data_IF_711054930694
#
_entry.id   IF_711054930694
#
_cell.length_a   1.000
_cell.length_b   1.000
_cell.length_c   1.000
_cell.angle_alpha   90.00
_cell.angle_beta   90.00
_cell.angle_gamma   90.00
#
_symmetry.space_group_name_H-M   'P 1'
#
loop_
_entity.id
_entity.type
_entity.pdbx_description
1 polymer ?
#
# COMPACT_ATOMS: atom_id res chain seq x y z
N UNK A 1 -9.16 18.71 6.45
CA UNK A 1 -10.23 18.27 6.91
C UNK A 1 -10.51 17.15 5.65
N UNK A 2 -10.02 16.14 5.56
CA UNK A 2 -10.51 14.99 5.12
C UNK A 2 -10.85 15.24 3.96
N UNK A 3 -9.96 15.03 2.72
CA UNK A 3 -10.61 15.49 1.67
C UNK A 3 -9.98 14.63 0.35
N UNK A 4 -9.25 13.31 0.20
CA UNK A 4 -8.73 12.26 -0.82
C UNK A 4 -9.49 11.02 -0.32
N UNK A 5 -9.32 10.97 0.84
CA UNK A 5 -9.80 9.76 1.80
C UNK A 5 -11.47 9.25 1.10
N UNK A 6 -12.40 10.58 1.74
CA UNK A 6 -13.49 10.80 0.98
C UNK A 6 -13.76 10.88 -0.38
N UNK A 7 -12.74 11.67 -1.50
CA UNK A 7 -12.77 11.42 -3.06
C UNK A 7 -12.76 9.93 -3.49
N UNK A 8 -11.84 9.21 -2.75
CA UNK A 8 -11.31 7.72 -3.15
C UNK A 8 -12.64 7.02 -3.19
N UNK A 9 -13.50 7.03 -1.65
CA UNK A 9 -14.46 6.69 -1.54
C UNK A 9 -15.58 7.33 -1.65
N UNK A 10 -15.45 8.89 -1.74
CA UNK A 10 -16.47 9.02 -3.20
C UNK A 10 -16.26 8.42 -4.75
N UNK A 11 -15.17 8.93 -5.35
CA UNK A 11 -15.20 8.25 -6.62
C UNK A 11 -15.54 6.78 -6.39
N UNK A 12 -15.14 5.94 -5.75
CA UNK A 12 -15.65 4.42 -5.52
C UNK A 12 -17.05 4.30 -4.95
N UNK A 13 -17.73 5.18 -4.13
CA UNK A 13 -18.92 4.96 -3.80
C UNK A 13 -19.56 5.67 -4.94
N UNK A 14 -19.43 6.37 -5.84
CA UNK A 14 -19.69 7.78 -6.41
C UNK A 14 -19.79 6.83 -8.13
N UNK A 15 -18.39 6.03 -8.72
CA UNK A 15 -18.83 4.61 -9.62
C UNK A 15 -19.63 3.43 -8.68
N UNK A 16 -19.68 3.24 -7.69
CA UNK A 16 -20.69 2.51 -7.20
C UNK A 16 -21.96 2.69 -7.12
N UNK A 17 -22.14 3.87 -6.86
CA UNK A 17 -23.58 4.45 -6.88
C UNK A 17 -24.15 5.07 -8.41
N UNK A 18 -23.51 5.15 -8.88
CA UNK A 18 -23.70 5.13 -10.30
C UNK A 18 -23.77 4.28 -10.69
N UNK A 19 -23.07 3.17 -10.90
CA UNK A 19 -23.46 1.45 -11.12
C UNK A 19 -24.45 1.09 -10.49
N UNK A 20 -24.95 1.70 -8.60
CA UNK A 20 -25.97 1.01 -8.63
C UNK A 20 -27.07 1.92 -9.35
N UNK A 21 -27.06 2.96 -9.58
CA UNK A 21 -28.42 4.17 -9.85
C UNK A 21 -28.12 3.37 -11.81
N UNK A 22 -27.35 2.96 -11.92
CA UNK A 22 -27.25 2.26 -13.25
C UNK A 22 -27.97 1.02 -13.05
N UNK A 23 -27.74 0.14 -12.40
CA UNK A 23 -28.24 -1.09 -12.55
C UNK A 23 -29.67 -1.15 -12.05
N UNK A 24 -30.28 0.09 -10.73
CA UNK A 24 -32.00 0.12 -10.41
C UNK A 24 -32.18 0.55 -11.62
N UNK A 25 -32.07 1.68 -12.65
CA UNK A 25 -32.65 2.26 -13.72
C UNK A 25 -32.44 1.22 -14.73
N UNK A 26 -33.93 0.39 -15.05
CA UNK A 26 -33.73 -0.92 -15.85
C UNK A 26 -33.93 -0.32 -17.37
N UNK A 27 -33.93 0.72 -17.60
CA UNK A 27 -33.51 0.89 -18.85
C UNK A 27 -32.27 1.83 -19.61
N UNK A 28 -31.34 2.56 -18.81
CA UNK A 28 -30.16 3.16 -18.58
C UNK A 28 -28.76 2.56 -19.19
N UNK A 29 -28.33 1.34 -17.95
CA UNK A 29 -27.43 0.76 -17.98
C UNK A 29 -27.04 -0.07 -19.15
N UNK A 30 -28.11 -1.13 -19.40
CA UNK A 30 -28.30 -1.78 -21.23
C UNK A 30 -27.89 -0.55 -22.02
N UNK A 31 -28.42 0.60 -22.39
CA UNK A 31 -28.08 1.30 -23.62
C UNK A 31 -26.61 1.64 -23.57
N UNK A 32 -25.95 2.64 -22.27
CA UNK A 32 -24.90 2.64 -21.94
C UNK A 32 -23.84 1.57 -22.05
N UNK A 33 -23.64 0.23 -21.69
CA UNK A 33 -22.92 -0.60 -22.41
C UNK A 33 -23.41 -1.34 -23.36
N UNK A 34 -24.70 -1.31 -24.26
CA UNK A 34 -24.33 -1.40 -25.87
C UNK A 34 -23.23 -0.18 -26.47
N UNK A 35 -23.57 0.55 -25.77
CA UNK A 35 -22.60 1.99 -26.75
C UNK A 35 -21.51 1.43 -26.75
N UNK A 36 -20.83 1.76 -25.34
CA UNK A 36 -19.88 0.87 -25.25
C UNK A 36 -19.43 -0.38 -25.99
N UNK A 37 -20.02 -1.30 -25.90
CA UNK A 37 -19.86 -2.51 -26.45
C UNK A 37 -19.49 -2.49 -28.04
N UNK A 38 -20.38 -1.16 -28.83
CA UNK A 38 -20.18 -0.89 -30.04
C UNK A 38 -18.68 -0.29 -30.50
N UNK A 39 -19.27 0.92 -29.29
CA UNK A 39 -17.84 1.69 -29.79
C UNK A 39 -16.17 1.66 -28.49
N UNK A 40 -16.13 0.86 -27.69
CA UNK A 40 -14.93 0.51 -26.91
C UNK A 40 -15.52 -0.57 -26.22
N UNK A 41 -15.49 -1.52 -27.05
CA UNK A 41 -15.93 -2.91 -26.44
C UNK A 41 -14.98 -3.33 -25.34
N UNK A 42 -13.01 -3.11 -25.42
CA UNK A 42 -12.41 -3.32 -24.54
C UNK A 42 -12.78 -2.49 -23.14
N UNK A 43 -13.38 -1.48 -22.87
CA UNK A 43 -13.62 -1.04 -22.26
C UNK A 43 -15.01 -1.86 -21.04
N UNK A 44 -15.40 -3.10 -21.43
CA UNK A 44 -16.50 -3.77 -21.04
C UNK A 44 -15.69 -4.91 -19.80
N UNK A 45 -14.31 -4.79 -20.22
CA UNK A 45 -13.42 -5.59 -19.47
C UNK A 45 -12.84 -5.14 -18.38
N UNK A 46 -12.40 -4.05 -18.02
CA UNK A 46 -11.92 -2.78 -17.94
C UNK A 46 -11.54 -3.13 -16.29
N UNK A 47 -12.58 -3.58 -16.28
CA UNK A 47 -13.01 -3.86 -14.17
C UNK A 47 -12.24 -5.38 -13.93
N UNK A 48 -11.63 -6.25 -14.82
CA UNK A 48 -11.04 -7.71 -14.87
C UNK A 48 -9.39 -6.74 -14.33
N UNK A 49 -9.17 -5.27 -14.78
CA UNK A 49 -7.81 -5.04 -14.92
C UNK A 49 -7.65 -4.58 -13.80
N UNK A 50 -8.75 -4.13 -12.70
CA UNK A 50 -8.40 -3.53 -11.54
C UNK A 50 -8.72 -4.52 -10.18
N UNK A 51 -8.95 -5.85 -10.69
CA UNK A 51 -9.07 -6.85 -9.90
C UNK A 51 -8.23 -6.47 -8.08
N UNK A 52 -7.12 -6.06 -8.04
CA UNK A 52 -6.43 -5.63 -6.54
C UNK A 52 -6.96 -4.25 -6.31
N UNK A 53 -7.61 -3.54 -6.51
CA UNK A 53 -8.40 -2.62 -6.22
C UNK A 53 -9.04 -2.75 -4.79
N UNK A 54 -10.07 -3.45 -4.78
CA UNK A 54 -10.50 -3.84 -3.14
C UNK A 54 -10.16 -4.28 -2.22
N UNK A 55 -8.42 -5.21 -2.58
CA UNK A 55 -7.71 -5.01 -1.68
C UNK A 55 -7.01 -3.67 -1.06
N UNK A 56 -6.58 -3.05 -2.21
CA UNK A 56 -5.87 -1.87 -1.94
C UNK A 56 -6.55 -1.15 -1.18
N UNK A 57 -8.07 -0.92 -1.33
CA UNK A 57 -8.58 -0.05 -0.66
C UNK A 57 -9.08 -0.40 0.68
N UNK A 58 -8.65 -1.40 1.41
CA UNK A 58 -8.65 -2.08 3.09
C UNK A 58 -7.11 -1.82 3.68
N UNK A 59 -6.39 -1.66 2.43
CA UNK A 59 -5.03 -1.27 2.88
C UNK A 59 -4.86 -0.05 3.96
N UNK A 60 -4.59 0.19 5.02
CA UNK A 60 -4.69 0.73 6.34
C UNK A 60 -3.15 1.03 6.31
N UNK A 61 -2.72 2.55 5.22
CA UNK A 61 -1.83 2.98 4.97
C UNK A 61 -0.54 3.04 6.38
N UNK A 62 -1.30 3.95 7.16
CA UNK A 62 -0.99 4.42 8.76
C UNK A 62 -0.70 3.42 9.42
N UNK A 63 -1.07 2.13 9.19
CA UNK A 63 -0.66 0.79 10.08
C UNK A 63 0.31 0.45 9.54
N UNK A 64 0.43 -0.25 8.11
CA UNK A 64 1.65 -0.62 7.49
C UNK A 64 2.83 0.78 7.63
N UNK A 65 2.98 1.98 7.73
CA UNK A 65 3.91 2.54 8.04
C UNK A 65 4.33 2.24 9.91
N UNK A 66 3.70 2.22 10.99
CA UNK A 66 3.67 1.80 12.48
C UNK A 66 4.82 0.39 12.05
N UNK A 67 4.00 -0.33 11.73
CA UNK A 67 4.69 -2.15 11.28
C UNK A 67 5.93 -1.88 10.44
N UNK A 68 6.35 -0.91 9.87
CA UNK A 68 8.08 -0.98 9.26
C UNK A 68 8.75 -0.07 10.23
N UNK A 69 8.20 0.80 11.13
CA UNK A 69 8.50 1.39 12.26
C UNK A 69 9.35 0.45 13.05
N UNK A 70 8.02 0.07 13.46
CA UNK A 70 8.33 -1.58 14.51
C UNK A 70 9.70 -2.43 14.09
N UNK A 71 9.31 -2.97 12.68
CA UNK A 71 10.65 -3.89 12.23
C UNK A 71 11.67 -3.00 12.37
N UNK A 72 12.11 -1.89 11.99
CA UNK A 72 12.86 -1.04 12.07
C UNK A 72 13.93 -0.79 13.09
N UNK A 73 12.78 -0.62 14.49
CA UNK A 73 13.26 0.01 16.00
C UNK A 73 13.88 -1.63 16.18
N UNK A 74 12.98 -2.92 15.93
CA UNK A 74 13.56 -4.33 16.52
C UNK A 74 14.77 -4.53 16.24
N UNK A 75 14.89 -4.47 14.56
CA UNK A 75 16.38 -4.62 13.89
C UNK A 75 17.80 -3.62 15.03
N UNK A 76 17.30 -2.65 15.26
CA UNK A 76 18.28 -1.67 15.72
C UNK A 76 18.97 -2.15 17.25
N UNK A 77 17.25 -2.65 18.02
CA UNK A 77 17.67 -2.92 19.62
C UNK A 77 18.85 -4.41 19.17
N UNK A 78 18.79 -5.47 18.38
CA UNK A 78 19.06 -7.25 18.27
C UNK A 78 20.52 -6.27 17.85
N UNK A 79 20.87 -4.99 17.04
CA UNK A 79 22.08 -4.50 16.68
C UNK A 79 22.75 -3.61 18.22
N UNK A 80 22.23 -3.61 19.31
CA UNK A 80 22.36 -2.93 19.46
C UNK A 80 23.03 -4.27 21.09
N UNK A 81 21.64 -5.42 21.47
CA UNK A 81 22.05 -6.37 22.25
C UNK A 81 23.47 -6.91 21.67
N UNK A 82 23.74 -6.99 20.46
CA UNK A 82 25.09 -8.05 19.98
C UNK A 82 26.15 -7.44 20.11
N UNK A 83 25.90 -5.65 20.33
CA UNK A 83 27.05 -5.14 20.73
C UNK A 83 27.24 -5.34 21.83
N UNK A 84 26.14 -5.14 23.16
CA UNK A 84 26.67 -5.20 24.38
C UNK A 84 26.73 -6.94 24.44
N UNK A 85 26.66 -7.83 24.26
CA UNK A 85 27.02 -9.16 24.45
C UNK A 85 28.51 -9.43 24.11
N UNK A 86 28.73 -9.08 23.07
CA UNK A 86 30.46 -9.00 22.27
C UNK A 86 31.18 -8.32 23.26
N UNK A 87 31.10 -7.72 24.82
CA UNK A 87 31.47 -7.22 25.75
C UNK A 87 31.44 -7.97 27.06
N UNK A 88 30.76 -9.27 26.93
CA UNK A 88 30.68 -10.17 27.95
C UNK A 88 31.37 -10.90 27.99
N UNK A 89 31.76 -11.29 26.68
CA UNK A 89 33.46 -12.50 27.13
C UNK A 89 33.21 -13.94 26.53
N UNK A 90 33.65 -15.10 26.86
CA UNK A 90 33.56 -15.92 26.34
C UNK A 90 31.98 -16.82 26.26
N UNK A 91 31.06 -16.37 27.50
CA UNK A 91 29.82 -16.59 27.89
C UNK A 91 28.95 -16.78 26.83
N UNK A 92 29.39 -15.06 26.04
CA UNK A 92 27.91 -15.06 24.73
C UNK A 92 28.30 -15.54 23.70
N UNK A 93 29.67 -16.01 23.52
CA UNK A 93 30.50 -16.37 21.82
C UNK A 93 28.96 -16.93 20.96
N UNK A 94 28.76 -18.36 21.45
CA UNK A 94 27.37 -18.86 20.96
C UNK A 94 26.44 -17.67 20.49
N UNK A 95 25.97 -17.21 21.40
CA UNK A 95 25.02 -16.11 21.52
C UNK A 95 25.28 -15.12 20.41
N UNK A 96 26.15 -14.50 20.33
CA UNK A 96 26.57 -13.42 19.09
C UNK A 96 27.07 -13.99 17.52
N UNK A 97 27.25 -15.44 17.75
CA UNK A 97 27.27 -16.13 16.35
C UNK A 97 25.95 -16.24 16.25
N UNK A 98 24.81 -16.69 16.61
CA UNK A 98 23.57 -16.96 16.51
C UNK A 98 22.97 -15.35 16.13
N UNK A 99 23.12 -14.62 16.93
CA UNK A 99 22.50 -13.07 16.49
C UNK A 99 23.47 -12.75 15.17
N UNK A 100 24.51 -12.52 14.73
CA UNK A 100 25.09 -11.88 14.12
C UNK A 100 23.86 -13.06 12.63
N UNK A 101 24.06 -14.56 12.29
CA UNK A 101 23.22 -15.01 11.25
C UNK A 101 22.14 -14.19 10.82
N UNK A 102 21.64 -14.34 12.21
CA UNK A 102 20.00 -14.14 12.32
C UNK A 102 20.09 -12.69 11.82
N UNK A 103 21.01 -11.13 12.25
CA UNK A 103 20.89 -9.70 11.64
C UNK A 103 21.40 -10.22 10.34
N UNK A 104 21.97 -11.01 9.40
CA UNK A 104 22.39 -10.59 8.28
C UNK A 104 21.18 -11.25 7.09
N UNK A 105 20.27 -12.03 7.80
CA UNK A 105 19.12 -12.42 6.87
C UNK A 105 18.17 -11.54 7.47
N UNK A 106 17.61 -10.72 8.61
CA UNK A 106 16.89 -9.88 9.08
C UNK A 106 16.85 -8.52 8.23
N UNK A 107 18.38 -8.12 8.12
CA UNK A 107 18.48 -7.06 7.63
C UNK A 107 17.82 -6.88 5.78
N UNK A 108 18.41 -8.00 5.30
CA UNK A 108 17.78 -7.84 3.76
C UNK A 108 16.29 -7.93 3.72
N UNK A 109 15.86 -9.00 4.57
CA UNK A 109 14.28 -8.79 4.50
C UNK A 109 13.73 -7.26 4.69
N UNK A 110 14.62 -7.17 5.84
CA UNK A 110 13.68 -5.12 6.07
C UNK A 110 14.42 -4.41 5.10
N UNK A 111 15.55 -4.70 4.44
CA UNK A 111 15.85 -3.86 3.06
C UNK A 111 14.75 -4.08 2.19
N UNK A 112 14.48 -5.19 1.60
CA UNK A 112 13.27 -5.77 0.91
C UNK A 112 11.89 -5.10 0.92
N UNK A 113 11.45 -5.18 2.28
CA UNK A 113 10.26 -4.12 3.03
C UNK A 113 10.45 -2.70 2.61
N UNK A 114 11.46 -2.13 2.76
CA UNK A 114 11.68 -0.81 3.20
C UNK A 114 11.67 -0.22 1.39
N UNK A 115 12.09 -0.92 0.17
CA UNK A 115 11.78 -0.50 -1.18
C UNK A 115 10.99 -0.98 -1.29
N UNK A 116 9.57 -2.22 -1.14
CA UNK A 116 8.29 -1.91 -1.40
C UNK A 116 7.46 -0.84 -0.84
N UNK A 117 8.07 -0.54 0.48
CA UNK A 117 7.19 0.67 0.94
C UNK A 117 7.27 2.15 0.27
N UNK A 118 8.78 2.41 -0.21
CA UNK A 118 8.99 3.29 -1.14
C UNK A 118 8.44 3.12 -2.08
N UNK A 119 8.48 1.77 -2.91
CA UNK A 119 7.86 1.88 -4.64
C UNK A 119 5.93 1.99 -4.24
N UNK A 120 5.38 1.69 -3.38
CA UNK A 120 4.38 1.93 -3.28
C UNK A 120 3.74 3.41 -2.74
N UNK A 121 4.44 4.32 -2.06
CA UNK A 121 4.56 5.67 -1.91
C UNK A 121 4.82 6.28 -3.30
N UNK A 122 5.84 6.30 -4.46
CA UNK A 122 6.36 6.87 -5.30
C UNK A 122 4.74 6.66 -6.45
N UNK A 123 4.46 5.12 -6.44
CA UNK A 123 3.09 4.89 -7.54
C UNK A 123 2.20 5.75 -6.96
N UNK A 124 1.83 5.71 -5.67
CA UNK A 124 0.60 6.91 -5.39
C UNK A 124 0.84 7.98 -5.75
N UNK A 125 2.36 8.19 -5.22
CA UNK A 125 2.67 9.61 -6.12
C UNK A 125 2.54 9.92 -7.83
N UNK A 126 2.70 8.97 -8.37
CA UNK A 126 2.54 9.15 -9.62
C UNK A 126 1.00 9.41 -10.23
N UNK A 127 0.71 8.10 -9.71
CA UNK A 127 -0.77 8.14 -9.67
C UNK A 127 -2.09 9.47 -9.26
N UNK A 128 -1.65 10.31 -8.54
CA UNK A 128 -1.69 12.03 -8.25
C UNK A 128 -1.23 12.55 -9.03
N UNK A 129 -0.22 12.67 -9.51
CA UNK A 129 0.24 13.58 -10.74
C UNK A 129 -0.59 13.03 -11.80
N UNK A 130 -1.08 12.14 -12.14
CA UNK A 130 -1.56 11.38 -13.60
C UNK A 130 -2.96 12.24 -13.49
N UNK A 131 -3.58 12.49 -12.10
CA UNK A 131 -4.85 13.04 -12.18
C UNK A 131 -4.91 14.37 -12.32
N UNK A 132 -3.59 14.89 -12.20
CA UNK A 132 -3.45 16.64 -12.22
C UNK A 132 -3.32 17.00 -10.75
N UNK A 133 -3.59 16.25 -9.59
CA UNK A 133 -3.13 16.69 -8.08
C UNK A 133 -2.14 16.99 -7.82
N UNK A 134 -1.49 17.28 -6.73
CA UNK A 134 0.27 17.77 -6.19
C UNK A 134 0.15 16.58 -4.99
N UNK A 135 0.88 15.88 -5.40
CA UNK A 135 1.13 14.72 -4.19
C UNK A 135 2.08 15.68 -2.85
N UNK A 136 2.42 16.34 -3.15
CA UNK A 136 3.01 17.07 -1.63
C UNK A 136 1.83 17.64 -0.70
N UNK A 137 0.71 17.74 -1.11
CA UNK A 137 -0.52 17.86 -0.58
C UNK A 137 -1.24 16.73 0.47
N UNK A 138 -0.83 16.09 -0.20
CA UNK A 138 -1.20 14.60 0.33
C UNK A 138 -0.52 13.32 0.79
N UNK A 139 -0.01 13.46 2.38
CA UNK A 139 1.50 12.33 1.58
C UNK A 139 1.14 10.88 1.86
N UNK A 140 1.72 9.83 1.32
CA UNK A 140 1.16 8.16 1.11
C UNK A 140 0.68 8.18 2.86
N UNK A 141 1.99 8.81 3.24
CA UNK A 141 1.92 8.03 4.75
C UNK A 141 0.36 8.55 6.10
N UNK A 142 -0.13 9.34 5.34
CA UNK A 142 -1.28 10.07 5.86
C UNK A 142 -3.14 9.38 5.67
N UNK A 143 -3.14 8.53 4.62
CA UNK A 143 -4.12 8.09 4.26
C UNK A 143 -4.70 7.02 4.79
N UNK A 144 -5.67 7.17 5.71
CA UNK A 144 -6.58 5.91 6.51
C UNK A 144 -7.55 5.75 6.16
#
# INVERSE_FOLDING_TARGET
MITIFPYFVMIFLEIQLQMYVLIQSTEFPALCLLVLAEKLPELLDFHKDLGSLEAATKIQLKYLAEEMQAVSKGLEKVVQELTASKNDGPVSENFCQILMEFLSYAEAEVRSLAQLYANVGRNADALALYFGEDPARVPFEQGT
#
